data_IF_634703670559
#
_entry.id   IF_634703670559
#
_cell.length_a   1.000
_cell.length_b   1.000
_cell.length_c   1.000
_cell.angle_alpha   90.00
_cell.angle_beta   90.00
_cell.angle_gamma   90.00
#
_symmetry.space_group_name_H-M   'P 1'
#
loop_
_entity.id
_entity.type
_entity.pdbx_description
1 polymer ?
#
# COMPACT_ATOMS: atom_id res chain seq x y z
N UNK A 1 -3.25 14.24 -22.03
CA UNK A 1 -3.72 13.54 -20.89
C UNK A 1 -2.38 12.38 -20.88
N UNK A 2 -1.56 12.53 -19.71
CA UNK A 2 -0.25 11.78 -19.41
C UNK A 2 -1.01 10.78 -18.86
N UNK A 3 -0.99 9.32 -19.20
CA UNK A 3 -1.02 8.95 -17.76
C UNK A 3 -0.13 8.77 -16.87
N UNK A 4 -0.81 8.83 -15.45
CA UNK A 4 -0.01 9.09 -14.92
C UNK A 4 0.82 7.41 -14.94
N UNK A 5 2.44 6.88 -14.42
CA UNK A 5 2.78 5.84 -14.27
C UNK A 5 2.46 5.54 -12.82
N UNK A 6 1.63 4.28 -13.08
CA UNK A 6 1.84 3.15 -11.61
C UNK A 6 2.80 2.35 -11.78
N UNK A 7 3.34 1.54 -10.37
CA UNK A 7 4.97 0.97 -10.26
C UNK A 7 4.79 0.13 -11.17
N UNK A 8 3.94 -0.97 -11.50
CA UNK A 8 4.24 -2.08 -12.40
C UNK A 8 4.16 -1.12 -14.44
N UNK A 9 4.30 0.11 -14.75
CA UNK A 9 4.18 0.39 -15.68
C UNK A 9 5.51 0.56 -16.29
N UNK A 10 6.48 0.40 -15.13
CA UNK A 10 7.90 0.55 -15.37
C UNK A 10 8.60 -1.22 -15.34
N UNK A 11 7.99 -1.44 -15.42
CA UNK A 11 8.54 -3.33 -15.22
C UNK A 11 9.02 -3.19 -16.53
N UNK A 12 10.82 -3.39 -16.64
CA UNK A 12 11.40 -3.88 -18.00
C UNK A 12 11.81 -5.37 -18.10
N UNK A 13 10.95 -5.66 -19.19
CA UNK A 13 11.64 -7.11 -19.62
C UNK A 13 13.24 -7.03 -19.49
N UNK A 14 13.52 -7.74 -18.44
CA UNK A 14 15.17 -8.16 -18.86
C UNK A 14 16.02 -7.33 -17.51
N UNK A 15 16.59 -8.28 -16.96
CA UNK A 15 17.81 -7.75 -16.28
C UNK A 15 18.03 -6.20 -15.76
N UNK A 16 18.47 -5.86 -14.22
CA UNK A 16 18.89 -4.54 -13.72
C UNK A 16 20.20 -4.56 -13.98
N UNK A 17 20.60 -3.30 -14.36
CA UNK A 17 22.10 -3.34 -13.82
C UNK A 17 22.32 -2.21 -13.32
N UNK A 18 22.74 -1.76 -12.00
CA UNK A 18 22.53 -0.69 -11.34
C UNK A 18 23.93 0.54 -11.14
N UNK A 19 24.03 1.54 -11.63
CA UNK A 19 25.15 2.29 -11.47
C UNK A 19 24.79 3.53 -10.47
N UNK A 20 25.17 3.82 -9.68
CA UNK A 20 24.97 4.65 -8.51
C UNK A 20 25.41 6.27 -8.80
N UNK A 21 24.97 6.82 -8.42
CA UNK A 21 25.71 8.77 -7.99
C UNK A 21 24.52 9.78 -8.57
N UNK A 22 23.90 10.35 -7.63
CA UNK A 22 24.23 11.73 -7.05
C UNK A 22 23.67 12.55 -6.01
N UNK A 23 24.55 13.15 -4.93
CA UNK A 23 23.94 13.58 -4.04
C UNK A 23 24.35 15.01 -3.99
N UNK A 24 23.27 15.94 -3.42
CA UNK A 24 23.60 17.79 -3.33
C UNK A 24 24.49 18.50 -4.01
N UNK A 25 23.46 19.71 -4.07
CA UNK A 25 24.49 21.28 -4.37
C UNK A 25 23.69 21.83 -3.37
N UNK A 26 23.98 22.53 -2.43
CA UNK A 26 23.80 23.78 -1.97
C UNK A 26 23.04 25.17 -2.60
N UNK A 27 22.12 25.55 -2.10
CA UNK A 27 22.30 26.81 -0.74
C UNK A 27 22.91 28.18 -0.82
N UNK A 28 22.19 28.91 -0.89
CA UNK A 28 22.46 30.25 -0.75
C UNK A 28 22.94 31.38 -1.55
N UNK A 29 22.24 32.54 -2.07
CA UNK A 29 22.98 33.76 -2.42
C UNK A 29 21.69 34.70 -1.75
N UNK A 30 22.33 35.54 -0.63
CA UNK A 30 21.12 37.12 -0.15
C UNK A 30 22.19 37.95 -0.42
N UNK A 31 21.84 39.15 -1.18
CA UNK A 31 22.57 40.06 -0.97
C UNK A 31 21.56 41.52 -0.71
N UNK A 32 21.44 42.24 0.19
CA UNK A 32 20.66 43.31 0.39
C UNK A 32 21.12 44.96 -0.52
N UNK A 33 20.21 45.73 -0.47
CA UNK A 33 20.51 47.21 -0.46
C UNK A 33 20.51 47.90 -1.97
N UNK A 34 20.50 49.08 -2.15
CA UNK A 34 19.30 50.06 -1.38
C UNK A 34 19.09 51.64 -2.58
N UNK A 35 18.43 52.08 -2.27
CA UNK A 35 17.98 53.55 -2.98
C UNK A 35 17.92 53.98 -4.54
N UNK A 36 16.64 54.65 -4.15
CA UNK A 36 15.49 54.87 -5.74
C UNK A 36 16.31 56.18 -6.13
N UNK A 37 15.73 56.43 -7.16
CA UNK A 37 15.08 57.27 -8.16
C UNK A 37 14.07 57.34 -9.19
N UNK A 38 13.29 58.14 -9.12
CA UNK A 38 12.24 59.25 -10.30
C UNK A 38 11.06 58.37 -11.01
N UNK A 39 9.97 58.75 -11.13
CA UNK A 39 9.31 58.50 -12.02
C UNK A 39 9.68 58.63 -13.81
N UNK A 40 9.22 58.12 -14.33
CA UNK A 40 9.68 57.91 -15.72
C UNK A 40 8.30 56.85 -16.15
N UNK A 41 7.02 57.66 -16.64
CA UNK A 41 6.10 57.03 -17.43
C UNK A 41 6.58 56.23 -19.02
N UNK A 42 7.01 54.85 -18.60
CA UNK A 42 7.70 54.09 -19.95
C UNK A 42 6.40 53.45 -19.83
N UNK A 43 5.64 53.63 -21.06
CA UNK A 43 4.53 53.01 -22.12
C UNK A 43 4.69 51.14 -21.66
N UNK A 44 4.31 50.73 -21.09
CA UNK A 44 4.32 49.34 -20.94
C UNK A 44 3.48 48.72 -22.23
N UNK A 45 4.37 47.91 -22.96
CA UNK A 45 4.30 47.41 -24.00
C UNK A 45 3.76 46.01 -23.97
N UNK A 46 2.18 45.96 -24.62
CA UNK A 46 1.12 45.24 -24.08
C UNK A 46 1.70 43.48 -24.12
N UNK A 47 1.67 43.10 -22.99
CA UNK A 47 2.31 41.47 -22.71
C UNK A 47 1.61 41.16 -23.33
N UNK A 48 2.60 39.71 -24.06
CA UNK A 48 2.06 38.41 -24.38
C UNK A 48 0.57 37.95 -23.19
N UNK A 49 -0.78 37.68 -24.31
CA UNK A 49 -1.73 37.27 -23.48
C UNK A 49 -1.56 35.51 -22.98
N UNK A 50 -1.33 36.15 -21.34
CA UNK A 50 -1.04 34.83 -20.68
C UNK A 50 -2.43 33.81 -20.91
N UNK A 51 -1.86 32.88 -21.62
CA UNK A 51 -2.92 31.64 -22.07
C UNK A 51 -3.62 31.45 -20.56
N UNK A 52 -4.99 32.09 -20.16
CA UNK A 52 -5.66 31.28 -19.10
C UNK A 52 -5.98 29.67 -19.27
N UNK A 53 -5.06 28.87 -19.03
CA UNK A 53 -5.14 27.72 -18.68
C UNK A 53 -6.37 27.85 -17.55
N UNK A 54 -7.55 27.74 -17.91
CA UNK A 54 -8.59 27.57 -16.89
C UNK A 54 -8.51 26.60 -16.37
N UNK A 55 -8.17 26.64 -14.98
CA UNK A 55 -7.89 25.31 -14.10
C UNK A 55 -9.63 25.39 -13.28
N UNK A 56 -10.18 24.47 -13.91
CA UNK A 56 -11.34 24.10 -13.69
C UNK A 56 -12.10 22.63 -12.26
N UNK A 57 -12.80 22.67 -12.37
CA UNK A 57 -13.18 21.53 -11.69
C UNK A 57 -12.90 20.28 -12.23
N UNK A 58 -12.88 20.09 -13.36
CA UNK A 58 -12.54 18.46 -14.19
C UNK A 58 -10.79 18.23 -13.98
N UNK A 59 -9.96 19.58 -13.75
CA UNK A 59 -8.84 19.25 -13.78
C UNK A 59 -8.50 18.66 -12.18
N UNK A 60 -9.10 18.22 -11.23
CA UNK A 60 -9.09 17.74 -9.62
C UNK A 60 -9.81 15.80 -9.89
N UNK A 61 -8.36 15.23 -9.98
CA UNK A 61 -8.12 13.94 -9.71
C UNK A 61 -8.64 13.51 -8.63
N UNK A 62 -9.34 12.28 -8.71
CA UNK A 62 -9.77 11.38 -7.27
C UNK A 62 -9.02 10.26 -6.84
N UNK A 63 -8.28 9.61 -6.51
CA UNK A 63 -8.14 8.25 -6.70
C UNK A 63 -8.96 7.80 -5.42
N UNK A 64 -9.23 6.44 -6.17
CA UNK A 64 -10.04 5.61 -5.30
C UNK A 64 -9.75 4.39 -4.54
N UNK A 65 -10.18 3.54 -4.02
CA UNK A 65 -9.59 2.47 -3.26
C UNK A 65 -7.99 2.51 -2.93
N UNK A 66 -7.43 1.60 -3.68
CA UNK A 66 -5.72 1.43 -3.59
C UNK A 66 -5.27 2.23 -4.57
N UNK A 67 -5.69 3.12 -5.47
CA UNK A 67 -4.89 3.12 -6.68
C UNK A 67 -3.76 4.95 -6.04
N UNK A 68 -4.07 5.62 -4.76
CA UNK A 68 -3.23 6.61 -3.69
C UNK A 68 -1.98 5.76 -3.77
N UNK A 69 -2.27 4.42 -3.79
CA UNK A 69 -1.07 3.32 -2.58
C UNK A 69 0.20 3.38 -4.13
N UNK A 70 -0.38 3.02 -4.95
CA UNK A 70 0.21 2.85 -6.39
C UNK A 70 0.52 4.04 -6.92
N UNK A 71 -0.27 5.11 -7.07
CA UNK A 71 0.30 6.21 -7.91
C UNK A 71 1.82 7.18 -6.81
N UNK A 72 1.35 6.58 -5.32
CA UNK A 72 2.75 7.16 -4.28
C UNK A 72 3.35 6.35 -3.42
N UNK A 73 3.76 5.08 -4.09
CA UNK A 73 4.01 4.13 -2.99
C UNK A 73 5.14 4.36 -1.70
N UNK A 74 5.68 5.63 -2.52
CA UNK A 74 6.69 6.34 -1.26
C UNK A 74 6.33 6.72 0.27
N UNK A 75 5.13 7.42 -0.04
CA UNK A 75 4.12 7.72 0.85
C UNK A 75 3.99 6.70 2.04
N UNK A 76 3.41 5.52 1.66
CA UNK A 76 2.93 4.26 2.37
C UNK A 76 4.35 3.36 2.76
N UNK A 77 5.12 3.16 2.21
CA UNK A 77 6.07 2.11 2.05
C UNK A 77 7.31 3.01 2.64
N UNK A 78 7.93 4.20 2.26
CA UNK A 78 9.01 4.50 2.42
C UNK A 78 9.98 5.01 1.09
N UNK A 79 9.82 4.34 -0.19
CA UNK A 79 10.21 4.11 -1.02
C UNK A 79 9.90 3.46 -1.98
N UNK A 80 10.55 3.11 -2.86
CA UNK A 80 10.47 1.48 -4.04
C UNK A 80 11.94 1.07 -4.19
N UNK A 81 12.67 1.12 -3.82
CA UNK A 81 13.79 0.31 -3.21
C UNK A 81 13.85 -1.08 -2.88
N UNK A 82 14.94 -1.85 -2.40
CA UNK A 82 14.98 -2.97 -1.66
C UNK A 82 14.67 -2.77 -0.28
N UNK A 83 14.72 -1.88 0.24
CA UNK A 83 14.76 -1.93 1.66
C UNK A 83 12.63 -1.56 1.54
N UNK A 84 11.99 -1.05 1.02
CA UNK A 84 10.83 -0.66 0.38
C UNK A 84 10.04 -1.85 0.48
N UNK A 85 10.83 -3.07 -0.71
CA UNK A 85 10.76 -4.28 -0.69
C UNK A 85 10.43 -5.13 0.70
N UNK A 86 11.47 -5.03 1.47
CA UNK A 86 11.45 -5.65 2.56
C UNK A 86 10.59 -5.19 3.72
N UNK A 87 9.77 -4.03 3.73
CA UNK A 87 8.88 -3.77 4.40
C UNK A 87 7.38 -3.98 4.00
N UNK A 88 7.01 -4.34 3.12
CA UNK A 88 5.84 -5.47 2.50
C UNK A 88 5.84 -6.70 3.06
N UNK A 89 7.16 -7.43 2.90
CA UNK A 89 6.88 -8.72 4.05
C UNK A 89 6.76 -8.42 5.21
N UNK A 90 7.52 -7.00 6.16
CA UNK A 90 7.59 -6.67 7.55
C UNK A 90 6.49 -6.75 7.75
N UNK A 91 5.06 -5.85 7.18
CA UNK A 91 3.72 -5.80 7.69
C UNK A 91 3.08 -7.25 7.61
N UNK A 92 3.41 -8.00 6.91
CA UNK A 92 2.66 -9.39 7.04
C UNK A 92 3.13 -9.83 8.08
N UNK A 93 4.61 -9.94 8.11
CA UNK A 93 5.14 -10.27 9.44
C UNK A 93 4.31 -9.82 10.87
N UNK A 94 4.74 -8.68 10.64
CA UNK A 94 3.98 -7.86 12.26
C UNK A 94 2.90 -8.20 12.34
N UNK A 95 1.60 -8.42 11.27
CA UNK A 95 0.25 -8.76 11.56
C UNK A 95 0.44 -10.06 12.17
N UNK A 96 1.51 -11.50 11.48
CA UNK A 96 1.23 -12.59 12.07
C UNK A 96 2.16 -12.42 13.86
N UNK A 97 2.88 -11.68 14.18
CA UNK A 97 3.44 -11.08 15.29
C UNK A 97 2.59 -11.04 16.45
N UNK A 98 1.83 -9.41 16.09
CA UNK A 98 0.93 -9.21 16.31
C UNK A 98 -0.40 -10.57 16.81
N UNK A 99 -0.63 -11.55 16.45
CA UNK A 99 -1.54 -12.77 16.89
C UNK A 99 -0.52 -13.33 17.95
N UNK A 100 0.38 -13.35 17.84
CA UNK A 100 1.84 -14.22 19.14
C UNK A 100 1.83 -13.32 19.84
N UNK A 101 1.67 -12.23 20.13
CA UNK A 101 1.54 -11.00 21.38
C UNK A 101 0.99 -11.23 21.85
N UNK A 102 -0.55 -11.47 21.12
CA UNK A 102 -1.69 -11.93 21.84
C UNK A 102 -2.17 -13.28 22.37
N UNK A 103 -1.05 -14.30 22.19
CA UNK A 103 -1.31 -15.29 22.61
C UNK A 103 -2.34 -16.50 21.76
N UNK A 104 -2.25 -15.84 20.79
CA UNK A 104 -3.30 -16.69 19.68
C UNK A 104 -1.95 -17.53 18.53
N UNK A 105 -1.11 -17.28 18.46
CA UNK A 105 0.10 -17.29 17.49
C UNK A 105 1.42 -18.53 18.72
N UNK A 106 1.68 -20.07 18.52
CA UNK A 106 2.74 -20.50 18.63
C UNK A 106 4.04 -20.57 17.70
N UNK A 107 3.64 -20.23 16.50
CA UNK A 107 4.41 -20.09 15.38
C UNK A 107 4.15 -19.75 14.29
N UNK A 108 5.12 -18.89 13.53
CA UNK A 108 5.10 -18.18 12.01
C UNK A 108 6.11 -18.95 11.04
N UNK A 109 5.90 -19.19 10.12
CA UNK A 109 6.57 -19.91 8.80
C UNK A 109 6.56 -18.87 8.11
N UNK A 110 7.99 -18.74 7.26
CA UNK A 110 8.45 -17.70 6.14
C UNK A 110 9.23 -18.36 5.46
N UNK A 111 8.60 -18.22 3.97
CA UNK A 111 9.50 -19.04 2.58
C UNK A 111 9.63 -17.31 1.98
N UNK A 112 10.81 -17.78 1.28
CA UNK A 112 11.12 -17.24 -0.05
C UNK A 112 10.78 -18.38 -1.37
N UNK A 113 10.58 -18.27 -2.58
CA UNK A 113 9.84 -19.13 -3.32
C UNK A 113 10.71 -18.71 -4.57
N UNK A 114 11.32 -19.68 -5.00
CA UNK A 114 12.02 -19.84 -6.34
C UNK A 114 11.84 -18.83 -7.60
N UNK A 115 10.19 -18.39 -7.88
CA UNK A 115 10.03 -17.17 -8.54
C UNK A 115 10.04 -16.10 -8.25
N UNK A 116 10.64 -15.72 -6.72
CA UNK A 116 10.87 -14.51 -6.09
C UNK A 116 9.33 -14.03 -5.18
N UNK A 117 8.40 -15.06 -5.04
CA UNK A 117 7.23 -14.62 -4.15
C UNK A 117 8.01 -15.02 -2.74
N UNK A 118 7.31 -14.48 -1.56
CA UNK A 118 8.14 -14.61 -0.12
C UNK A 118 6.27 -15.03 0.40
N UNK A 119 6.29 -16.57 1.05
CA UNK A 119 4.97 -16.66 1.99
C UNK A 119 5.43 -16.37 3.68
N UNK A 120 4.03 -15.39 4.25
CA UNK A 120 3.84 -15.92 5.82
C UNK A 120 3.36 -16.67 6.48
N UNK A 121 2.92 -17.64 7.66
CA UNK A 121 2.15 -18.42 7.86
C UNK A 121 1.94 -18.05 8.95
N UNK A 122 1.14 -18.09 9.89
CA UNK A 122 0.80 -18.48 11.21
C UNK A 122 0.12 -19.42 11.26
N UNK A 123 -0.18 -19.96 12.46
CA UNK A 123 -1.43 -20.54 13.78
C UNK A 123 -2.00 -19.47 14.40
N UNK A 124 -2.42 -18.47 14.09
CA UNK A 124 -2.85 -17.51 14.97
C UNK A 124 -4.72 -17.70 14.83
N UNK A 125 -5.75 -16.68 15.16
CA UNK A 125 -6.60 -17.23 15.11
C UNK A 125 -7.72 -16.98 13.30
N UNK A 126 -6.56 -16.85 12.82
CA UNK A 126 -7.22 -16.39 11.00
C UNK A 126 -8.30 -15.25 10.45
N UNK A 127 -7.65 -14.91 10.02
CA UNK A 127 -8.68 -13.02 9.43
C UNK A 127 -9.65 -14.17 9.51
N UNK A 128 -11.08 -12.69 10.10
CA UNK A 128 -12.48 -12.69 9.81
C UNK A 128 -12.95 -13.19 8.12
N UNK A 129 -13.63 -14.09 8.34
CA UNK A 129 -13.82 -14.35 6.22
C UNK A 129 -15.40 -14.26 6.67
N UNK A 130 -16.29 -14.04 7.57
CA UNK A 130 -17.76 -13.42 7.52
C UNK A 130 -17.84 -11.88 6.50
N UNK A 131 -19.18 -11.95 6.01
CA UNK A 131 -19.73 -11.02 5.62
C UNK A 131 -19.75 -9.41 6.57
N UNK A 132 -18.96 -8.31 5.93
CA UNK A 132 -18.37 -6.89 6.71
C UNK A 132 -19.99 -6.34 6.99
N UNK A 133 -20.25 -6.02 8.28
CA UNK A 133 -21.47 -5.35 8.74
C UNK A 133 -21.55 -3.99 7.72
N UNK A 134 -21.12 -3.49 7.29
CA UNK A 134 -20.92 -1.98 6.27
C UNK A 134 -21.26 -2.26 4.97
N UNK A 135 -20.18 -3.24 4.33
CA UNK A 135 -19.68 -3.88 3.18
C UNK A 135 -20.73 -5.44 3.03
N UNK A 136 -21.94 -5.15 2.45
CA UNK A 136 -22.73 -6.06 2.20
C UNK A 136 -22.36 -6.80 1.61
N UNK A 137 -22.06 -6.65 0.47
CA UNK A 137 -21.28 -7.53 -0.43
C UNK A 137 -19.43 -8.16 -0.46
N UNK A 138 -18.90 -8.16 0.69
CA UNK A 138 -17.64 -8.22 0.85
C UNK A 138 -17.56 -9.13 2.21
N UNK A 139 -16.50 -9.98 2.38
CA UNK A 139 -16.25 -10.29 3.44
C UNK A 139 -15.27 -9.42 4.05
N UNK A 140 -15.13 -9.68 5.54
CA UNK A 140 -14.28 -8.84 6.28
C UNK A 140 -12.51 -8.73 6.00
N UNK A 141 -12.18 -9.99 5.50
CA UNK A 141 -11.10 -10.35 4.64
C UNK A 141 -11.05 -9.46 3.47
N UNK A 142 -11.78 -9.28 2.61
CA UNK A 142 -11.99 -8.56 1.42
C UNK A 142 -11.86 -7.10 1.99
N UNK A 143 -12.47 -6.78 2.58
CA UNK A 143 -12.06 -5.27 3.30
C UNK A 143 -11.08 -4.74 3.71
N UNK A 144 -10.34 -5.87 4.30
CA UNK A 144 -9.41 -5.04 5.09
C UNK A 144 -8.12 -5.36 3.81
N UNK A 145 -7.83 -6.23 3.04
CA UNK A 145 -7.14 -6.05 1.55
C UNK A 145 -7.37 -5.03 0.51
N UNK A 146 -8.94 -4.37 0.62
CA UNK A 146 -9.04 -4.08 -0.51
C UNK A 146 -9.50 -2.26 0.29
N UNK A 147 -9.70 -1.99 1.57
CA UNK A 147 -9.68 -0.93 2.12
C UNK A 147 -8.97 -0.14 2.89
N UNK A 148 -8.07 1.33 2.78
CA UNK A 148 -7.37 1.65 3.45
C UNK A 148 -8.13 1.92 5.21
N UNK A 149 -7.43 2.28 5.97
CA UNK A 149 -7.49 2.11 7.69
C UNK A 149 -8.77 1.91 7.69
N UNK A 150 -8.64 0.15 7.29
CA UNK A 150 -9.27 -0.92 7.73
C UNK A 150 -8.68 -1.64 8.78
N UNK A 151 -9.34 -2.22 9.94
CA UNK A 151 -8.95 -3.22 10.36
C UNK A 151 -9.09 -3.13 12.15
N UNK A 152 -9.23 -4.44 12.85
CA UNK A 152 -9.32 -5.03 14.11
C UNK A 152 -8.44 -3.70 15.37
N UNK A 153 -7.63 -2.97 14.85
CA UNK A 153 -6.52 -2.54 15.78
C UNK A 153 -6.89 -1.03 16.30
N UNK A 154 -8.25 -0.64 15.91
CA UNK A 154 -8.61 0.82 16.17
C UNK A 154 -8.83 1.25 17.99
N UNK A 155 -9.11 0.41 18.51
CA UNK A 155 -9.91 0.59 19.99
C UNK A 155 -9.37 -0.42 20.90
N UNK A 156 -8.27 -1.02 20.87
CA UNK A 156 -7.59 -1.96 22.36
C UNK A 156 -8.64 -3.07 22.51
N UNK A 157 -9.45 -3.61 22.27
CA UNK A 157 -10.60 -4.39 22.50
C UNK A 157 -10.27 -6.11 22.46
N UNK A 158 -9.42 -6.07 20.62
CA UNK A 158 -8.96 -7.15 20.28
C UNK A 158 -7.38 -7.95 20.56
N UNK A 159 -6.56 -6.52 20.33
CA UNK A 159 -5.09 -6.43 20.51
C UNK A 159 -5.37 -5.31 21.86
N UNK A 160 -4.27 -5.61 22.89
CA UNK A 160 -4.09 -4.91 24.10
C UNK A 160 -3.19 -4.14 24.01
N UNK A 161 -1.55 -4.81 22.89
CA UNK A 161 -0.92 -4.60 22.36
C UNK A 161 -0.29 -4.65 21.09
N UNK A 162 -0.01 -3.48 20.35
CA UNK A 162 -0.04 -4.54 18.78
C UNK A 162 0.69 -3.12 17.96
N UNK A 163 1.96 -3.64 17.16
CA UNK A 163 2.30 -2.69 16.52
C UNK A 163 1.87 -1.98 15.27
N UNK A 164 1.15 -2.55 14.63
CA UNK A 164 0.20 -1.79 13.41
C UNK A 164 -1.10 -1.39 13.90
N UNK A 165 -1.39 0.05 13.56
CA UNK A 165 -2.06 1.06 14.34
C UNK A 165 -2.81 1.58 13.69
N UNK A 166 -2.45 1.54 12.09
CA UNK A 166 -3.05 2.67 11.08
C UNK A 166 -4.04 1.72 10.29
N UNK A 167 -4.23 0.49 10.36
CA UNK A 167 -4.90 0.03 9.54
C UNK A 167 -4.81 -0.09 7.72
N UNK A 168 -3.68 0.14 7.64
CA UNK A 168 -2.65 -0.07 5.75
C UNK A 168 -1.89 -1.05 5.65
N UNK A 169 -1.34 -1.75 6.52
CA UNK A 169 -0.41 -2.47 6.19
C UNK A 169 -0.69 -3.34 4.94
N UNK A 170 -1.75 -4.59 5.12
CA UNK A 170 -2.06 -5.28 4.25
C UNK A 170 -2.75 -5.28 3.14
N UNK A 171 -3.48 -3.64 3.17
CA UNK A 171 -3.83 -3.29 1.86
C UNK A 171 -3.12 -2.61 1.02
N UNK A 172 -2.01 -1.83 2.02
CA UNK A 172 -0.83 -1.28 1.02
C UNK A 172 0.16 -2.80 0.88
N UNK A 173 0.61 -3.72 0.88
CA UNK A 173 0.91 -5.07 0.30
C UNK A 173 0.19 -5.49 -0.92
N UNK A 174 -0.89 -5.63 -0.68
CA UNK A 174 -2.13 -6.46 -1.88
C UNK A 174 -2.31 -5.12 -3.01
N UNK A 175 -2.28 -3.40 -2.75
CA UNK A 175 -1.98 -2.87 -3.92
C UNK A 175 -0.89 -2.82 -4.51
N UNK A 176 0.69 -2.86 -3.94
CA UNK A 176 2.01 -3.17 -4.74
C UNK A 176 2.26 -4.52 -4.71
N UNK A 177 1.25 -5.71 -4.80
CA UNK A 177 1.79 -7.09 -4.93
C UNK A 177 1.36 -7.01 -6.69
N UNK A 178 2.34 -7.87 -7.48
CA UNK A 178 1.37 -8.15 -8.74
C UNK A 178 0.24 -9.24 -9.07
N UNK A 179 0.52 -10.09 -8.26
CA UNK A 179 -0.21 -11.11 -7.15
C UNK A 179 -0.12 -11.48 -5.66
N UNK A 180 -1.54 -11.01 -5.26
CA UNK A 180 -1.54 -11.67 -3.81
C UNK A 180 -2.40 -12.78 -3.85
N UNK A 181 -1.65 -13.94 -2.97
CA UNK A 181 -2.75 -14.84 -2.71
C UNK A 181 -2.83 -15.33 -1.02
N UNK A 182 -4.27 -15.23 -0.52
CA UNK A 182 -4.52 -15.46 0.99
C UNK A 182 -5.11 -16.68 1.04
N UNK A 183 -4.72 -17.60 2.59
CA UNK A 183 -5.94 -18.59 2.77
C UNK A 183 -5.98 -18.48 4.08
N UNK A 184 -7.25 -18.52 4.59
CA UNK A 184 -7.46 -18.47 5.89
C UNK A 184 -7.97 -19.92 6.66
N UNK A 185 -7.18 -20.51 7.56
CA UNK A 185 -7.49 -21.71 7.76
C UNK A 185 -8.19 -21.27 9.44
N UNK A 186 -10.19 -21.27 9.48
CA UNK A 186 -10.60 -21.17 10.56
C UNK A 186 -12.13 -21.51 10.46
N UNK A 187 -12.54 -22.27 11.94
CA UNK A 187 -13.54 -22.89 12.36
C UNK A 187 -13.30 -24.26 11.26
N UNK A 188 -12.68 -24.94 11.39
CA UNK A 188 -12.44 -26.20 10.68
C UNK A 188 -13.02 -26.12 8.96
N UNK A 189 -12.55 -24.87 8.68
CA UNK A 189 -12.66 -24.61 6.57
C UNK A 189 -11.35 -23.86 6.35
N UNK A 190 -11.26 -24.28 4.93
CA UNK A 190 -9.85 -23.85 4.34
C UNK A 190 -10.71 -22.38 3.63
N UNK A 191 -10.27 -21.61 3.24
CA UNK A 191 -11.09 -20.08 2.38
C UNK A 191 -9.89 -19.61 1.95
N UNK A 192 -10.14 -19.53 0.93
CA UNK A 192 -8.90 -18.49 0.12
C UNK A 192 -9.69 -17.72 -0.96
N UNK A 193 -8.98 -16.22 -1.02
CA UNK A 193 -9.16 -15.55 -2.03
C UNK A 193 -7.88 -15.06 -3.05
N UNK A 194 -7.68 -14.62 -4.34
CA UNK A 194 -6.96 -13.91 -4.96
C UNK A 194 -7.00 -12.91 -5.54
N UNK A 195 -6.21 -12.05 -5.52
CA UNK A 195 -6.13 -10.28 -5.89
C UNK A 195 -4.81 -10.26 -7.10
N UNK A 196 -4.66 -9.59 -7.80
CA UNK A 196 -4.05 -8.82 -8.36
C UNK A 196 -3.95 -7.33 -8.33
N UNK A 197 -2.77 -6.70 -8.22
CA UNK A 197 -2.46 -5.37 -8.17
C UNK A 197 -3.76 -4.47 -7.09
N UNK A 198 -4.15 -4.90 -6.00
CA UNK A 198 -5.13 -4.59 -4.97
C UNK A 198 -6.02 -4.94 -5.56
N UNK A 199 -6.88 -5.58 -6.48
CA UNK A 199 -8.51 -6.50 -6.72
C UNK A 199 -8.30 -7.14 -6.93
N UNK A 200 -9.26 -7.76 -6.13
CA UNK A 200 -10.04 -9.11 -5.70
C UNK A 200 -10.19 -9.72 -7.18
N UNK A 201 -9.57 -10.89 -7.44
CA UNK A 201 -10.06 -11.36 -8.62
C UNK A 201 -10.85 -12.38 -8.91
N UNK A 202 -11.40 -12.81 -7.63
CA UNK A 202 -12.52 -13.53 -7.71
C UNK A 202 -12.70 -13.24 -6.23
N UNK A 203 -14.26 -13.71 -5.66
CA UNK A 203 -14.72 -13.83 -4.45
C UNK A 203 -14.33 -14.81 -3.37
N UNK A 204 -14.56 -14.76 -2.37
CA UNK A 204 -14.02 -15.71 -1.15
C UNK A 204 -14.48 -17.11 -1.41
N UNK A 205 -13.75 -17.80 -1.62
CA UNK A 205 -13.80 -19.29 -2.09
C UNK A 205 -13.57 -20.21 -0.95
N UNK A 206 -14.75 -21.08 -0.62
CA UNK A 206 -14.86 -22.75 0.53
C UNK A 206 -13.88 -23.15 -0.36
N UNK A 207 -12.99 -23.95 0.05
CA UNK A 207 -11.83 -24.73 -0.56
C UNK A 207 -11.81 -26.00 0.41
N UNK A 208 -12.92 -26.29 1.35
CA UNK A 208 -13.21 -27.50 1.89
C UNK A 208 -12.75 -27.34 3.73
N UNK A 209 -13.19 -28.55 4.09
CA UNK A 209 -12.92 -28.56 5.42
C UNK A 209 -11.27 -28.81 5.67
N UNK A 210 -10.98 -28.69 6.88
CA UNK A 210 -9.59 -28.97 7.51
C UNK A 210 -9.49 -28.74 8.67
N UNK A 211 -9.41 -29.92 9.49
CA UNK A 211 -8.90 -30.53 10.72
C UNK A 211 -7.86 -30.10 11.70
N UNK A 212 -6.91 -29.81 10.79
CA UNK A 212 -5.78 -30.12 11.54
C UNK A 212 -4.65 -28.50 11.32
N UNK A 213 -5.53 -27.46 11.22
CA UNK A 213 -5.10 -26.26 10.22
C UNK A 213 -5.90 -25.34 10.71
N UNK A 214 -5.13 -24.40 11.24
CA UNK A 214 -5.77 -23.00 12.03
C UNK A 214 -4.61 -21.37 11.46
N UNK A 215 -4.93 -20.00 11.19
CA UNK A 215 -4.66 -19.69 11.11
C UNK A 215 -4.12 -18.69 9.72
N UNK A 216 -3.29 -18.04 9.20
CA UNK A 216 -3.58 -17.00 7.82
C UNK A 216 -2.36 -17.46 7.15
N UNK A 217 -2.55 -17.10 6.18
CA UNK A 217 -1.12 -17.81 5.23
C UNK A 217 -1.51 -16.89 3.79
N UNK A 218 -0.24 -15.97 3.68
CA UNK A 218 -0.29 -14.73 2.60
C UNK A 218 0.96 -15.25 2.18
N UNK A 219 0.80 -15.19 0.64
CA UNK A 219 1.52 -15.24 -0.82
C UNK A 219 2.11 -14.01 -1.73
#
# INVERSE_FOLDING_TARGET
>A
MAKALDLFSYAPDGALEVTAENKAMNSKSRSKSTSGRKSSQSKIKSGKAYVNDDYTADDIEVLEGLEPVRRRPGMYIGGTDSHALHHLLAEVLDNSMDEAIAGHATWIEFALHADGSASVRDNGRGIPVDPHPKFKDKSALEVILTTLHSGGKFGGKVYATSGGLHGVGLSVVNALSDQLIIEVARDGKLWRQNYSRGAATEKLKLKGEIKNRRGTLIT
#
